data_IF_249166772399
#
_entry.id   IF_249166772399
#
_cell.length_a   1.000
_cell.length_b   1.000
_cell.length_c   1.000
_cell.angle_alpha   90.00
_cell.angle_beta   90.00
_cell.angle_gamma   90.00
#
_symmetry.space_group_name_H-M   'P 1'
#
loop_
_entity.id
_entity.type
_entity.pdbx_description
1 polymer ?
#
# COMPACT_ATOMS: atom_id res chain seq x y z
N UNK A 1 21.62 33.17 -22.68
CA UNK A 1 20.86 32.28 -21.68
C UNK A 1 21.38 30.77 -21.30
N UNK A 2 22.02 31.41 -20.27
CA UNK A 2 22.73 29.92 -19.32
C UNK A 2 21.90 28.99 -19.19
N UNK A 3 21.93 27.66 -19.88
CA UNK A 3 21.05 26.95 -20.04
C UNK A 3 22.46 26.10 -18.67
N UNK A 4 21.81 26.18 -17.32
CA UNK A 4 22.38 25.33 -16.58
C UNK A 4 21.65 24.00 -16.34
N UNK A 5 22.77 23.34 -16.72
CA UNK A 5 22.63 21.78 -16.47
C UNK A 5 22.25 21.27 -15.51
N UNK A 6 20.89 21.05 -15.07
CA UNK A 6 20.45 20.42 -13.59
C UNK A 6 20.54 18.87 -13.42
N UNK A 7 21.56 18.47 -12.78
CA UNK A 7 21.93 17.47 -12.46
C UNK A 7 20.53 16.79 -11.99
N UNK A 8 19.90 15.90 -12.81
CA UNK A 8 18.75 15.51 -11.73
C UNK A 8 19.47 14.23 -11.06
N UNK A 9 19.10 14.24 -9.84
CA UNK A 9 19.15 13.06 -8.91
C UNK A 9 18.19 11.80 -9.56
N UNK A 10 18.68 10.60 -9.95
CA UNK A 10 18.54 9.60 -10.43
C UNK A 10 18.17 8.67 -8.80
N UNK A 11 16.50 8.00 -9.37
CA UNK A 11 16.44 7.43 -7.63
C UNK A 11 16.96 6.19 -7.47
N UNK A 12 17.57 6.01 -6.66
CA UNK A 12 18.60 4.79 -5.79
C UNK A 12 17.89 4.16 -4.66
N UNK A 13 18.33 2.97 -3.97
CA UNK A 13 18.58 2.56 -2.86
C UNK A 13 18.90 3.50 -1.78
N UNK A 14 18.50 3.58 -0.79
CA UNK A 14 18.46 4.65 0.65
C UNK A 14 18.39 6.24 -0.23
N UNK A 15 18.04 6.49 -1.24
CA UNK A 15 16.76 7.83 -1.43
C UNK A 15 15.34 8.10 -1.02
N UNK A 16 15.61 9.32 -0.42
CA UNK A 16 13.76 9.50 0.04
C UNK A 16 13.36 10.54 -1.28
N UNK A 17 11.95 9.81 -1.76
CA UNK A 17 10.94 9.89 -2.51
C UNK A 17 10.22 10.42 -2.61
N UNK A 18 9.96 11.87 -2.68
CA UNK A 18 8.46 12.29 -3.00
C UNK A 18 7.40 12.24 -4.24
N UNK A 19 6.49 11.70 -4.04
CA UNK A 19 5.73 11.47 -4.89
C UNK A 19 3.75 11.83 -5.01
N UNK A 20 3.78 11.87 -6.09
CA UNK A 20 2.25 12.65 -6.23
C UNK A 20 1.79 11.20 -6.64
N UNK A 21 0.53 10.47 -6.00
CA UNK A 21 0.35 8.95 -7.04
C UNK A 21 -1.32 9.47 -7.06
N UNK A 22 -2.36 8.88 -8.14
CA UNK A 22 -3.36 8.25 -8.22
C UNK A 22 -3.35 6.76 -8.49
N UNK A 23 -4.22 5.81 -7.79
CA UNK A 23 -4.18 4.56 -8.36
C UNK A 23 -5.65 4.23 -8.10
N UNK A 24 -5.12 3.48 -9.03
CA UNK A 24 -6.67 3.29 -10.32
C UNK A 24 -6.89 1.62 -10.46
N UNK A 25 -8.19 0.58 -10.10
CA UNK A 25 -7.93 -0.36 -10.63
C UNK A 25 -8.53 -0.65 -12.16
N UNK A 26 -8.39 -1.70 -12.95
CA UNK A 26 -9.14 -1.65 -14.24
C UNK A 26 -10.35 -1.15 -15.15
N UNK A 27 -11.35 -1.20 -13.99
CA UNK A 27 -12.32 -0.28 -13.89
C UNK A 27 -12.06 0.88 -14.26
N UNK A 28 -11.06 1.87 -13.82
CA UNK A 28 -10.52 3.25 -13.41
C UNK A 28 -11.67 3.90 -12.24
N UNK A 29 -11.66 2.77 -11.09
CA UNK A 29 -12.20 3.80 -9.93
C UNK A 29 -10.93 3.57 -8.96
N UNK A 30 -10.80 4.74 -8.74
CA UNK A 30 -9.92 5.76 -7.49
C UNK A 30 -9.99 4.96 -6.53
N UNK A 31 -9.52 4.07 -6.60
CA UNK A 31 -8.91 3.24 -4.89
C UNK A 31 -8.54 4.01 -3.74
N UNK A 32 -7.18 4.77 -4.13
CA UNK A 32 -6.15 5.86 -3.80
C UNK A 32 -5.85 7.20 -4.35
N UNK A 33 -5.15 8.06 -3.45
CA UNK A 33 -4.59 8.47 -3.94
C UNK A 33 -3.75 9.55 -3.00
N UNK A 34 -2.60 10.58 -3.25
CA UNK A 34 -2.18 11.56 -2.54
C UNK A 34 -2.76 12.27 -2.39
N UNK A 35 -3.29 12.96 -0.91
CA UNK A 35 -4.51 13.96 -0.58
C UNK A 35 -3.56 14.70 -0.98
N UNK A 36 -2.18 15.36 -0.42
CA UNK A 36 -1.28 16.55 -0.12
C UNK A 36 -0.40 16.65 -1.39
N UNK A 37 -0.81 15.63 -2.11
CA UNK A 37 -0.13 15.37 -3.34
C UNK A 37 1.50 15.34 -3.06
N UNK A 38 2.06 14.95 -1.95
CA UNK A 38 2.66 14.32 -1.40
C UNK A 38 2.62 13.38 -0.60
N UNK A 39 3.66 12.50 -0.95
CA UNK A 39 3.69 11.25 -0.30
C UNK A 39 5.35 10.41 -0.38
N UNK A 40 5.69 10.63 0.82
CA UNK A 40 7.43 11.09 1.17
C UNK A 40 8.07 9.29 1.82
N UNK A 41 8.99 8.45 0.97
CA UNK A 41 9.05 7.82 1.44
C UNK A 41 10.55 6.89 1.02
N UNK A 42 11.42 6.25 1.62
CA UNK A 42 13.01 5.79 1.75
C UNK A 42 12.39 4.21 0.82
N UNK A 43 13.79 4.22 -0.29
CA UNK A 43 13.34 2.98 -1.15
C UNK A 43 14.20 2.16 -0.66
N UNK A 44 13.77 0.80 -0.80
CA UNK A 44 14.49 -0.20 -0.42
C UNK A 44 14.23 -0.41 1.13
N UNK A 45 13.59 0.43 1.99
CA UNK A 45 13.23 0.00 2.98
C UNK A 45 11.94 -0.96 3.40
N UNK A 46 11.19 -1.03 1.84
CA UNK A 46 9.72 -1.80 1.90
C UNK A 46 8.60 -1.43 2.55
N UNK A 47 9.04 0.29 2.34
CA UNK A 47 7.84 0.76 2.96
C UNK A 47 6.79 0.82 1.76
N UNK A 48 6.87 0.98 0.48
CA UNK A 48 5.56 0.51 -0.27
C UNK A 48 5.84 -0.61 -0.99
N UNK A 49 4.60 -0.93 -2.18
CA UNK A 49 5.19 -2.52 -3.08
C UNK A 49 5.91 -2.32 -3.78
N UNK A 50 6.89 -3.68 -3.96
CA UNK A 50 7.57 -4.03 -5.20
C UNK A 50 7.60 -2.97 -6.38
N UNK A 51 6.69 -3.52 -6.72
CA UNK A 51 6.45 -3.11 -8.33
C UNK A 51 6.59 -1.27 -8.61
N UNK A 52 5.85 -0.88 -6.77
CA UNK A 52 6.07 0.55 -7.62
C UNK A 52 7.56 1.21 -7.33
N UNK A 53 8.49 0.40 -6.25
CA UNK A 53 9.42 0.49 -6.27
C UNK A 53 10.77 0.58 -7.23
N UNK A 54 10.37 -0.91 -7.87
CA UNK A 54 10.78 -1.11 -9.09
C UNK A 54 10.91 -0.23 -10.24
N UNK A 55 9.33 0.74 -10.14
CA UNK A 55 8.99 1.10 -11.36
C UNK A 55 9.52 2.91 -11.09
N UNK A 56 10.26 3.21 -10.03
CA UNK A 56 10.86 4.43 -9.62
C UNK A 56 12.24 4.40 -9.77
N UNK A 57 12.74 3.41 -9.77
CA UNK A 57 14.30 3.23 -9.98
C UNK A 57 14.52 3.56 -11.01
N UNK A 58 15.79 4.84 -11.38
CA UNK A 58 15.95 5.51 -12.37
C UNK A 58 15.52 6.52 -13.12
N UNK A 59 14.31 6.80 -12.09
CA UNK A 59 14.15 7.85 -12.61
C UNK A 59 14.33 8.95 -11.84
N UNK A 60 13.54 10.49 -12.41
CA UNK A 60 14.10 11.92 -11.97
C UNK A 60 13.30 13.06 -11.14
N UNK A 61 13.34 13.70 -10.65
CA UNK A 61 12.60 14.64 -9.97
C UNK A 61 11.54 15.49 -11.46
N UNK A 62 10.77 15.42 -11.59
CA UNK A 62 9.85 15.84 -12.06
C UNK A 62 9.36 14.72 -13.38
N UNK A 63 9.49 13.71 -13.41
CA UNK A 63 9.09 12.38 -14.19
C UNK A 63 7.66 12.02 -13.87
N UNK A 64 6.98 12.13 -14.91
CA UNK A 64 5.51 11.73 -14.81
C UNK A 64 5.23 10.74 -15.28
N UNK A 65 4.66 9.65 -15.13
CA UNK A 65 4.43 8.17 -15.80
C UNK A 65 3.56 7.13 -15.31
N UNK A 66 3.06 6.39 -16.08
CA UNK A 66 2.16 5.60 -15.63
C UNK A 66 2.73 4.75 -15.08
N UNK A 67 2.43 2.89 -14.34
CA UNK A 67 3.09 1.75 -14.15
C UNK A 67 1.78 1.03 -13.35
N UNK A 68 1.58 0.08 -14.68
CA UNK A 68 0.69 -0.75 -14.39
C UNK A 68 1.59 -2.06 -13.41
N UNK A 69 0.91 -2.87 -12.15
CA UNK A 69 1.04 -3.39 -11.03
C UNK A 69 0.29 -4.08 -10.85
N UNK A 70 1.00 -5.72 -11.26
CA UNK A 70 0.68 -6.87 -11.15
C UNK A 70 0.04 -7.05 -9.99
N UNK A 71 -0.58 -8.15 -9.41
CA UNK A 71 -1.23 -8.28 -8.05
C UNK A 71 -0.18 -8.75 -7.45
N UNK A 72 0.82 -10.02 -8.00
CA UNK A 72 2.44 -10.60 -7.37
C UNK A 72 3.27 -9.57 -7.10
N UNK A 73 3.16 -8.46 -7.53
CA UNK A 73 4.10 -7.35 -6.94
C UNK A 73 3.57 -5.94 -6.32
N UNK A 74 2.23 -5.85 -6.04
CA UNK A 74 1.49 -5.30 -5.04
C UNK A 74 0.87 -5.80 -3.73
N UNK A 75 -0.22 -6.12 -3.96
CA UNK A 75 -0.56 -7.28 -2.29
C UNK A 75 -0.94 -8.75 -2.56
N UNK A 76 0.09 -8.58 -3.46
CA UNK A 76 -0.22 -10.18 -3.91
C UNK A 76 -1.25 -11.06 -4.40
N UNK A 77 -1.66 -11.77 -4.89
CA UNK A 77 -2.61 -12.74 -5.39
C UNK A 77 -3.24 -13.31 -4.83
N UNK A 78 -4.77 -13.20 -4.60
CA UNK A 78 -5.96 -13.86 -3.93
C UNK A 78 -5.54 -15.49 -3.94
N UNK A 79 -5.05 -15.69 -2.67
CA UNK A 79 -5.37 -16.80 -2.01
C UNK A 79 -6.10 -17.70 -1.52
N UNK A 80 -7.05 -18.63 -2.28
CA UNK A 80 -8.11 -19.52 -1.77
C UNK A 80 -7.69 -20.09 -0.25
N UNK A 81 -6.28 -20.29 -0.03
CA UNK A 81 -6.11 -20.76 0.98
C UNK A 81 -6.06 -20.04 2.44
N UNK A 82 -5.89 -18.34 2.13
CA UNK A 82 -6.25 -17.63 3.18
C UNK A 82 -7.73 -18.03 3.44
N UNK A 83 -8.31 -18.46 2.85
CA UNK A 83 -9.78 -18.35 3.54
C UNK A 83 -10.05 -19.62 4.81
N UNK A 84 -10.31 -19.13 5.53
CA UNK A 84 -10.37 -19.78 6.79
C UNK A 84 -12.18 -20.16 7.27
N UNK A 85 -11.72 -21.45 7.78
CA UNK A 85 -13.38 -22.28 8.29
C UNK A 85 -13.35 -21.51 9.62
N UNK A 86 -14.16 -20.82 10.35
CA UNK A 86 -14.11 -20.23 11.98
C UNK A 86 -15.38 -20.92 11.80
N UNK A 87 -15.67 -20.80 13.34
CA UNK A 87 -17.31 -21.44 14.25
C UNK A 87 -18.02 -20.42 13.93
N UNK A 88 -18.91 -20.27 14.07
CA UNK A 88 -19.93 -19.27 14.41
C UNK A 88 -19.59 -18.15 15.69
N UNK A 89 -19.49 -19.21 16.58
CA UNK A 89 -19.52 -19.23 18.14
C UNK A 89 -18.48 -17.99 18.25
N UNK A 90 -17.45 -17.68 17.26
CA UNK A 90 -16.28 -16.63 17.42
C UNK A 90 -17.11 -15.21 17.07
N UNK A 91 -18.14 -15.44 16.45
CA UNK A 91 -19.11 -14.03 16.03
C UNK A 91 -20.38 -13.61 16.75
N UNK A 92 -20.81 -12.67 17.40
CA UNK A 92 -21.99 -12.25 18.08
C UNK A 92 -23.05 -12.86 17.85
N UNK A 93 -23.76 -13.57 18.89
CA UNK A 93 -24.87 -14.60 18.51
C UNK A 93 -25.95 -14.08 18.24
N UNK A 94 -26.28 -12.77 18.35
CA UNK A 94 -27.32 -12.03 18.05
C UNK A 94 -27.29 -11.36 17.09
N UNK A 95 -26.58 -12.04 15.82
CA UNK A 95 -25.97 -11.05 14.56
C UNK A 95 -26.61 -12.31 13.27
N UNK A 96 -27.44 -11.39 11.92
CA UNK A 96 -27.29 -12.81 11.44
C UNK A 96 -25.97 -12.33 10.24
N UNK A 97 -25.49 -13.65 10.39
CA UNK A 97 -23.86 -13.55 9.68
C UNK A 97 -24.36 -13.92 7.85
N UNK A 98 -24.50 -13.41 7.08
CA UNK A 98 -24.49 -13.91 5.18
C UNK A 98 -23.09 -13.69 4.51
N UNK A 99 -23.11 -14.26 3.59
CA UNK A 99 -21.99 -14.29 2.88
C UNK A 99 -22.31 -12.61 2.12
N UNK A 100 -20.93 -12.09 1.91
CA UNK A 100 -20.27 -11.08 1.32
C UNK A 100 -20.48 -9.74 2.72
N UNK A 101 -20.46 -10.16 3.76
CA UNK A 101 -20.59 -9.49 4.87
C UNK A 101 -19.19 -9.53 5.47
N UNK A 102 -18.86 -7.85 6.03
CA UNK A 102 -17.36 -7.85 6.57
C UNK A 102 -17.22 -7.58 7.56
N UNK A 103 -15.98 -7.70 8.30
CA UNK A 103 -16.19 -7.83 10.22
C UNK A 103 -14.71 -7.91 9.96
N UNK A 104 -14.27 -6.84 10.90
CA UNK A 104 -12.85 -6.48 11.91
C UNK A 104 -12.48 -8.02 12.55
N UNK A 105 -11.62 -8.63 12.26
CA UNK A 105 -10.91 -9.86 12.84
C UNK A 105 -9.67 -9.40 13.09
N UNK A 106 -9.22 -10.21 14.08
CA UNK A 106 -7.71 -10.02 14.43
C UNK A 106 -7.29 -11.66 13.51
N UNK A 107 -6.07 -10.98 12.89
CA UNK A 107 -5.12 -12.17 12.45
C UNK A 107 -4.29 -12.61 13.53
N UNK A 108 -3.79 -13.99 12.56
CA UNK A 108 -2.79 -14.73 13.63
C UNK A 108 -1.26 -13.59 14.30
N UNK A 109 -1.21 -12.79 13.28
CA UNK A 109 -0.17 -12.00 13.80
C UNK A 109 -0.58 -10.52 14.84
N UNK A 110 -1.76 -10.88 15.10
CA UNK A 110 -2.41 -10.18 16.47
C UNK A 110 -2.86 -8.74 15.80
N UNK A 111 -2.88 -8.38 14.56
CA UNK A 111 -3.34 -7.24 13.74
C UNK A 111 -4.78 -7.15 13.35
N UNK A 112 -5.59 -6.14 13.70
CA UNK A 112 -6.65 -6.17 13.74
C UNK A 112 -7.19 -6.01 11.81
N UNK A 113 -7.86 -6.49 11.17
CA UNK A 113 -7.80 -6.25 9.68
C UNK A 113 -9.30 -6.72 9.31
N UNK A 114 -9.90 -6.17 8.25
CA UNK A 114 -10.98 -6.80 7.72
C UNK A 114 -11.31 -7.93 7.07
N UNK A 115 -11.94 -8.70 7.60
CA UNK A 115 -11.98 -10.28 6.60
C UNK A 115 -13.79 -10.16 5.99
N UNK A 116 -13.29 -10.96 5.23
CA UNK A 116 -15.12 -10.73 4.00
C UNK A 116 -15.59 -12.49 4.62
N UNK A 117 -17.16 -12.47 4.71
CA UNK A 117 -17.93 -13.53 5.08
C UNK A 117 -17.57 -14.02 3.49
N UNK A 118 -17.20 -15.24 2.66
CA UNK A 118 -16.97 -15.81 1.94
C UNK A 118 -18.59 -16.48 1.61
N UNK A 119 -18.51 -17.21 2.66
CA UNK A 119 -19.83 -18.15 2.78
C UNK A 119 -20.08 -19.08 4.34
N UNK A 120 -21.10 -19.33 4.38
CA UNK A 120 -22.14 -19.61 5.86
C UNK A 120 -22.48 -20.99 5.71
N UNK A 121 -22.40 -22.14 6.05
CA UNK A 121 -22.58 -23.49 5.94
C UNK A 121 -22.95 -23.85 7.35
N UNK A 122 -23.94 -23.79 8.01
CA UNK A 122 -24.34 -24.28 9.44
C UNK A 122 -23.45 -23.62 10.74
N UNK A 123 -22.80 -23.97 10.83
CA UNK A 123 -22.34 -23.41 12.28
C UNK A 123 -20.99 -23.07 12.12
N UNK A 124 -20.72 -23.18 10.72
CA UNK A 124 -19.05 -22.99 9.71
C UNK A 124 -19.41 -21.59 9.08
N UNK A 125 -18.50 -20.88 9.26
CA UNK A 125 -18.37 -19.71 8.93
C UNK A 125 -16.92 -19.17 7.72
N UNK A 126 -16.99 -19.31 6.66
CA UNK A 126 -15.79 -19.21 5.94
C UNK A 126 -15.81 -17.45 5.90
N UNK A 127 -14.56 -17.13 6.17
CA UNK A 127 -13.71 -16.35 6.10
C UNK A 127 -12.47 -15.82 5.23
N UNK A 128 -12.38 -14.79 4.58
CA UNK A 128 -11.55 -13.93 3.76
C UNK A 128 -10.41 -13.31 4.54
N UNK A 129 -8.87 -14.04 5.09
CA UNK A 129 -7.85 -13.36 4.82
C UNK A 129 -7.28 -12.31 4.19
N UNK A 130 -7.85 -12.74 2.98
CA UNK A 130 -6.89 -11.85 1.77
C UNK A 130 -6.84 -10.29 1.80
N UNK A 131 -5.90 -9.77 1.51
CA UNK A 131 -5.80 -8.12 1.58
C UNK A 131 -7.01 -7.85 0.93
N UNK A 132 -8.06 -6.50 0.92
CA UNK A 132 -8.72 -6.20 0.31
C UNK A 132 -8.48 -6.10 -1.20
N UNK A 133 -7.26 -5.76 -1.76
CA UNK A 133 -6.59 -5.57 -3.00
C UNK A 133 -5.87 -6.81 -3.39
N UNK A 134 -5.73 -7.67 -2.93
CA UNK A 134 -4.78 -8.73 -3.30
C UNK A 134 -5.91 -9.18 -4.76
N UNK A 135 -5.04 -10.05 -5.95
CA UNK A 135 -5.45 -10.22 -6.95
C UNK A 135 -6.21 -9.20 -7.50
N UNK A 136 -5.88 -7.65 -7.18
CA UNK A 136 -6.09 -6.87 -8.31
C UNK A 136 -5.02 -5.73 -9.23
N UNK A 137 -5.37 -5.59 -10.49
CA UNK A 137 -4.44 -5.13 -10.74
C UNK A 137 -4.20 -3.69 -10.75
N UNK A 138 -3.52 -3.10 -10.58
CA UNK A 138 -3.40 -1.92 -9.99
C UNK A 138 -2.24 -1.14 -10.84
N UNK A 139 -3.51 0.40 -11.43
CA UNK A 139 -2.54 1.24 -12.25
C UNK A 139 -2.05 2.28 -11.14
N UNK A 140 -1.21 2.92 -11.37
CA UNK A 140 -0.61 4.12 -10.58
C UNK A 140 0.16 5.39 -11.79
N UNK A 141 -1.17 6.33 -11.60
CA UNK A 141 -0.48 7.12 -12.05
C UNK A 141 0.60 8.33 -11.04
N UNK A 142 2.07 8.33 -11.60
CA UNK A 142 2.81 9.17 -10.90
C UNK A 142 3.63 9.95 -11.29
N UNK A 143 3.85 10.92 -10.36
CA UNK A 143 4.75 12.28 -10.24
C UNK A 143 6.11 12.97 -9.32
N UNK A 144 7.24 12.57 -9.52
CA UNK A 144 8.11 12.60 -8.89
C UNK A 144 8.20 13.88 -8.54
N UNK A 145 8.49 14.26 -7.21
CA UNK A 145 7.75 16.14 -7.05
C UNK A 145 9.57 16.38 -6.79
N UNK A 146 10.07 15.54 -5.70
CA UNK A 146 11.44 15.38 -5.12
C UNK A 146 12.07 14.40 -5.17
N UNK A 147 13.41 13.98 -5.30
CA UNK A 147 14.42 13.10 -4.35
C UNK A 147 15.45 13.72 -3.56
N UNK A 148 15.63 13.39 -2.96
CA UNK A 148 17.08 13.62 -1.80
C UNK A 148 17.41 11.96 -1.40
N UNK A 149 18.74 12.37 -0.79
CA UNK A 149 19.24 11.34 0.05
C UNK A 149 19.09 10.83 1.36
N UNK A 150 18.83 9.84 1.87
CA UNK A 150 18.26 9.65 3.28
C UNK A 150 19.45 10.53 4.45
N UNK A 151 18.97 10.96 5.13
CA UNK A 151 19.79 11.05 6.50
C UNK A 151 19.85 10.03 7.48
N UNK A 152 21.26 9.86 8.13
CA UNK A 152 22.16 8.99 8.39
C UNK A 152 20.47 8.30 9.53
N UNK A 153 20.05 9.20 10.13
CA UNK A 153 18.75 9.08 10.98
C UNK A 153 17.78 8.49 10.78
N UNK A 154 17.32 8.89 9.00
CA UNK A 154 15.77 8.17 8.26
C UNK A 154 16.60 6.34 8.35
N UNK A 155 17.84 6.49 7.94
CA UNK A 155 18.27 5.10 7.53
C UNK A 155 18.63 4.31 8.73
N UNK A 156 18.45 5.02 9.75
CA UNK A 156 18.43 3.76 11.09
C UNK A 156 17.11 3.28 11.68
N UNK A 157 16.07 4.52 11.26
CA UNK A 157 14.37 4.26 11.29
C UNK A 157 13.22 3.45 10.35
N UNK A 158 14.35 3.33 9.14
CA UNK A 158 13.62 2.86 8.00
C UNK A 158 12.22 3.69 7.49
N UNK A 159 12.40 4.89 7.91
CA UNK A 159 11.06 5.78 7.66
C UNK A 159 11.68 7.02 7.16
N UNK A 160 10.70 7.86 6.66
CA UNK A 160 10.96 9.37 6.62
C UNK A 160 10.23 10.31 7.75
N UNK A 161 11.00 11.34 7.81
CA UNK A 161 10.54 12.07 8.89
C UNK A 161 10.24 13.30 8.28
N UNK A 162 8.69 13.17 7.89
CA UNK A 162 7.88 13.97 7.61
C UNK A 162 8.05 15.54 8.40
N UNK A 163 8.61 16.79 8.04
CA UNK A 163 8.82 17.96 8.99
C UNK A 163 7.51 18.67 9.43
N UNK A 164 6.28 17.94 9.34
CA UNK A 164 5.28 18.15 10.09
C UNK A 164 4.79 17.34 11.16
N UNK A 165 5.60 16.36 11.56
CA UNK A 165 5.04 15.78 12.97
C UNK A 165 5.74 16.89 13.97
N UNK A 166 4.93 17.89 14.35
CA UNK A 166 4.41 18.50 15.54
C UNK A 166 4.10 17.05 16.90
N UNK A 167 5.08 16.42 17.50
CA UNK A 167 4.78 15.19 18.34
C UNK A 167 4.73 16.13 19.34
N UNK A 168 3.49 16.22 19.58
CA UNK A 168 2.44 16.76 20.40
C UNK A 168 1.73 15.81 21.40
N UNK A 169 2.45 15.70 22.71
CA UNK A 169 2.00 15.43 23.98
C UNK A 169 1.34 13.78 23.72
N UNK A 170 1.93 12.86 24.66
CA UNK A 170 0.86 12.57 25.81
C UNK A 170 2.32 12.27 27.12
#
# INVERSE_FOLDING_TARGET
MTLKKVNKMKIANKNVVNIKYTLTDNDNNIIDKSEDGNFSFLIGAGNIIKGLEDALIDKTTGDIFDVNIAPANAYGEYNKELIHKVPRTQFPPDMDIKADMQFQGKTATGQMTVVKVTDVKGEDVFIDNNHPLAGVELNFAVEVTNVREASSTELEHGHVYDSNEHCGNS
#
